data_IF_096528780970
#
_entry.id   IF_096528780970
#
_cell.length_a   1.000
_cell.length_b   1.000
_cell.length_c   1.000
_cell.angle_alpha   90.00
_cell.angle_beta   90.00
_cell.angle_gamma   90.00
#
_symmetry.space_group_name_H-M   'P 1'
#
loop_
_entity.id
_entity.type
_entity.pdbx_description
1 polymer ?
#
# COMPACT_ATOMS: atom_id res chain seq x y z
N UNK A 1 -43.87 22.04 28.43
CA UNK A 1 -43.47 20.69 28.12
C UNK A 1 -43.55 20.48 26.47
N UNK A 2 -42.11 19.59 26.17
CA UNK A 2 -41.27 20.51 24.99
C UNK A 2 -41.55 18.95 24.55
N UNK A 3 -42.12 18.77 23.08
CA UNK A 3 -42.42 17.57 22.58
C UNK A 3 -41.40 17.47 21.81
N UNK A 4 -40.79 16.14 21.51
CA UNK A 4 -39.26 16.19 20.91
C UNK A 4 -40.44 15.44 19.89
N UNK A 5 -39.99 16.15 18.57
CA UNK A 5 -40.29 15.15 17.49
C UNK A 5 -39.42 14.17 17.13
N UNK A 6 -39.82 12.88 17.26
CA UNK A 6 -38.72 12.00 16.38
C UNK A 6 -38.62 11.83 14.84
N UNK A 7 -37.49 12.35 14.63
CA UNK A 7 -37.25 12.11 13.10
C UNK A 7 -36.99 10.78 12.59
N UNK A 8 -37.36 10.37 11.78
CA UNK A 8 -37.71 8.73 10.43
C UNK A 8 -36.53 8.18 10.50
N UNK A 9 -35.09 8.81 10.65
CA UNK A 9 -33.65 8.36 10.64
C UNK A 9 -32.73 8.29 11.89
N UNK A 10 -33.65 8.05 13.20
CA UNK A 10 -32.99 7.94 14.40
C UNK A 10 -32.87 6.23 14.87
N UNK A 11 -31.78 5.66 14.14
CA UNK A 11 -31.74 3.97 14.38
C UNK A 11 -31.35 3.89 15.93
N UNK A 12 -31.76 3.17 16.68
CA UNK A 12 -31.54 2.24 17.82
C UNK A 12 -31.17 1.72 17.73
N UNK A 13 -30.25 1.17 19.18
CA UNK A 13 -29.44 -0.17 19.27
C UNK A 13 -29.89 -1.62 18.42
N UNK A 14 -30.85 -1.71 18.25
CA UNK A 14 -31.70 -2.33 17.73
C UNK A 14 -32.03 -2.71 16.21
N UNK A 15 -31.94 -1.41 15.76
CA UNK A 15 -31.89 -1.80 14.78
C UNK A 15 -30.50 -2.00 13.95
N UNK A 16 -29.49 -1.82 14.85
CA UNK A 16 -27.62 -2.25 14.41
C UNK A 16 -27.63 -3.54 14.11
N UNK A 17 -27.45 -4.12 13.52
CA UNK A 17 -26.64 -5.60 13.21
C UNK A 17 -25.76 -5.94 13.91
N UNK A 18 -25.25 -6.94 15.23
CA UNK A 18 -24.55 -6.66 15.69
C UNK A 18 -23.02 -7.43 15.19
N UNK A 19 -21.97 -6.85 15.93
CA UNK A 19 -20.70 -6.80 14.88
C UNK A 19 -20.31 -8.07 14.82
N UNK A 20 -21.17 -9.34 15.92
CA UNK A 20 -20.24 -10.74 15.34
C UNK A 20 -21.64 -11.20 14.40
N UNK A 21 -22.75 -10.73 14.44
CA UNK A 21 -23.94 -11.23 13.11
C UNK A 21 -22.67 -10.50 11.68
N UNK A 22 -22.15 -9.34 11.61
CA UNK A 22 -22.12 -8.71 10.52
C UNK A 22 -20.16 -10.03 10.03
N UNK A 23 -19.69 -9.91 10.82
CA UNK A 23 -18.24 -10.57 10.69
C UNK A 23 -18.86 -11.99 10.38
N UNK A 24 -19.85 -12.75 10.87
CA UNK A 24 -20.02 -14.18 10.24
C UNK A 24 -20.73 -14.57 8.97
N UNK A 25 -20.98 -13.42 8.46
CA UNK A 25 -21.89 -12.86 7.29
C UNK A 25 -21.60 -14.27 6.17
N UNK A 26 -20.48 -14.54 6.24
CA UNK A 26 -19.71 -15.83 5.63
C UNK A 26 -19.94 -16.99 5.47
N UNK A 27 -20.42 -17.08 6.74
CA UNK A 27 -20.37 -18.73 7.80
C UNK A 27 -22.18 -19.07 7.76
N UNK A 28 -23.18 -17.53 7.59
CA UNK A 28 -24.59 -17.63 7.66
C UNK A 28 -24.48 -18.02 6.13
N UNK A 29 -24.54 -17.27 5.13
CA UNK A 29 -24.58 -17.41 3.90
C UNK A 29 -23.68 -19.36 3.17
N UNK A 30 -23.36 -19.59 4.04
CA UNK A 30 -22.81 -21.05 3.97
C UNK A 30 -23.95 -22.02 4.09
N UNK A 31 -23.50 -21.45 5.57
CA UNK A 31 -25.12 -22.72 6.20
C UNK A 31 -27.20 -22.65 5.65
N UNK A 32 -26.73 -21.40 5.21
CA UNK A 32 -28.57 -21.36 4.30
C UNK A 32 -27.75 -21.89 2.70
N UNK A 33 -27.27 -21.98 2.44
CA UNK A 33 -26.62 -23.06 1.27
C UNK A 33 -26.65 -24.37 1.35
N UNK A 34 -26.00 -24.59 2.72
CA UNK A 34 -25.95 -26.17 3.00
C UNK A 34 -27.67 -26.91 3.30
N UNK A 35 -28.76 -25.70 3.67
CA UNK A 35 -30.16 -26.19 3.99
C UNK A 35 -30.67 -26.72 2.67
N UNK A 36 -30.50 -26.16 1.69
CA UNK A 36 -31.16 -26.27 0.01
C UNK A 36 -30.49 -27.68 -0.32
N UNK A 37 -29.54 -28.31 -0.09
CA UNK A 37 -28.53 -29.00 -0.83
C UNK A 37 -29.45 -30.72 -0.22
N UNK A 38 -29.69 -30.39 1.35
CA UNK A 38 -30.38 -31.87 1.57
C UNK A 38 -31.26 -32.51 0.86
N UNK A 39 -31.71 -32.76 -0.22
CA UNK A 39 -32.81 -33.10 -0.93
C UNK A 39 -32.30 -34.21 -1.65
N UNK A 40 -31.18 -33.74 -2.55
CA UNK A 40 -30.57 -34.97 -3.72
C UNK A 40 -29.78 -35.48 -3.39
N UNK A 41 -29.18 -36.94 -3.36
CA UNK A 41 -28.28 -37.77 -3.18
C UNK A 41 -27.76 -38.55 -2.20
N UNK A 42 -27.57 -39.83 -2.19
CA UNK A 42 -26.53 -40.33 -1.31
C UNK A 42 -25.10 -40.80 -1.66
N UNK A 43 -24.21 -39.84 -1.23
CA UNK A 43 -23.11 -40.29 -1.46
C UNK A 43 -22.36 -39.82 0.56
N UNK A 44 -21.23 -41.04 0.63
CA UNK A 44 -21.19 -40.33 1.57
C UNK A 44 -19.63 -39.31 2.06
N UNK A 45 -19.48 -38.46 1.04
CA UNK A 45 -18.74 -37.34 1.08
C UNK A 45 -18.60 -37.03 3.04
N UNK A 46 -17.86 -36.91 3.05
CA UNK A 46 -17.19 -36.64 4.72
C UNK A 46 -17.58 -35.08 4.66
N UNK A 47 -18.09 -34.78 5.81
CA UNK A 47 -18.26 -33.30 5.95
C UNK A 47 -17.28 -32.56 6.20
N UNK A 48 -16.08 -33.37 7.16
CA UNK A 48 -15.08 -32.83 7.52
C UNK A 48 -14.00 -32.62 5.77
N UNK A 49 -14.27 -32.62 4.91
CA UNK A 49 -13.40 -32.51 3.52
C UNK A 49 -13.90 -31.14 3.42
N UNK A 50 -15.15 -30.98 4.02
CA UNK A 50 -15.51 -28.97 3.47
C UNK A 50 -14.62 -28.35 4.56
N UNK A 51 -14.60 -29.07 5.30
CA UNK A 51 -13.66 -28.05 6.66
C UNK A 51 -11.68 -28.21 6.53
N UNK A 52 -11.51 -28.99 5.57
CA UNK A 52 -10.16 -29.14 5.55
C UNK A 52 -9.72 -28.07 4.66
N UNK A 53 -9.04 -27.22 5.51
CA UNK A 53 -8.50 -25.60 5.16
C UNK A 53 -7.41 -26.30 3.85
N UNK A 54 -8.00 -25.40 2.96
CA UNK A 54 -7.27 -25.39 1.90
C UNK A 54 -5.63 -25.32 2.18
N UNK A 55 -4.80 -26.37 1.61
CA UNK A 55 -3.19 -26.15 2.07
C UNK A 55 -2.79 -25.24 1.41
N UNK A 56 -2.79 -24.39 2.34
CA UNK A 56 -2.48 -22.57 1.56
C UNK A 56 -0.89 -22.80 1.07
N UNK A 57 -0.49 -22.34 0.03
CA UNK A 57 0.93 -22.56 -0.46
C UNK A 57 1.64 -21.82 0.15
N UNK A 58 2.59 -21.49 0.62
CA UNK A 58 2.85 -20.71 1.28
C UNK A 58 3.86 -19.71 0.58
N UNK A 59 3.63 -18.55 0.60
CA UNK A 59 4.34 -17.21 0.31
C UNK A 59 5.92 -17.15 -0.39
N UNK A 60 6.43 -16.45 -1.19
CA UNK A 60 7.48 -16.83 -1.32
C UNK A 60 8.43 -16.69 -0.14
N UNK A 61 9.50 -17.07 -0.10
CA UNK A 61 10.18 -16.99 1.14
C UNK A 61 11.37 -15.54 0.88
N UNK A 62 11.90 -15.02 2.00
CA UNK A 62 12.54 -13.96 2.12
C UNK A 62 13.57 -14.15 1.77
N UNK A 63 14.64 -13.82 1.33
CA UNK A 63 15.85 -14.36 1.53
C UNK A 63 16.46 -12.72 1.73
N UNK A 64 17.87 -12.89 2.61
CA UNK A 64 18.86 -12.19 3.45
C UNK A 64 18.99 -11.51 2.38
N UNK A 65 19.48 -9.87 2.78
CA UNK A 65 20.18 -8.87 2.12
C UNK A 65 21.33 -8.52 2.46
N UNK A 66 22.43 -8.22 1.38
CA UNK A 66 23.37 -7.73 1.84
C UNK A 66 23.38 -6.12 1.42
N UNK A 67 23.54 -5.13 3.07
CA UNK A 67 23.17 -3.71 2.95
C UNK A 67 23.97 -3.20 3.61
N UNK A 68 24.50 -1.71 3.79
CA UNK A 68 24.69 -1.10 5.05
C UNK A 68 23.58 -0.32 5.41
N UNK A 69 23.67 -0.67 6.82
CA UNK A 69 23.03 -0.46 7.78
C UNK A 69 22.54 1.23 8.25
N UNK A 70 21.13 1.12 8.99
CA UNK A 70 21.47 2.96 8.68
C UNK A 70 21.27 2.75 10.68
N UNK A 71 21.51 4.00 10.90
CA UNK A 71 21.88 4.10 12.42
C UNK A 71 20.22 4.58 12.78
N UNK A 72 19.12 3.94 13.73
CA UNK A 72 17.66 4.05 13.76
C UNK A 72 17.90 6.01 14.47
N UNK A 73 17.30 6.49 13.90
CA UNK A 73 16.57 8.18 14.50
C UNK A 73 16.15 7.63 15.78
N UNK A 74 16.69 8.85 16.41
CA UNK A 74 16.08 8.95 17.84
C UNK A 74 14.67 9.02 18.41
N UNK A 75 13.95 8.47 18.84
CA UNK A 75 12.80 8.63 19.46
C UNK A 75 11.66 7.72 18.33
N UNK A 76 12.16 6.95 17.67
CA UNK A 76 11.41 5.72 16.21
C UNK A 76 11.20 4.45 16.99
N UNK A 77 10.51 3.65 17.29
CA UNK A 77 9.66 2.70 17.54
C UNK A 77 9.73 1.61 16.32
N UNK A 78 9.94 0.87 16.20
CA UNK A 78 10.16 -0.06 14.86
C UNK A 78 8.68 -0.68 14.75
N UNK A 79 7.82 -0.79 14.48
CA UNK A 79 6.40 -1.62 13.89
C UNK A 79 7.37 -3.37 13.83
N UNK A 80 6.10 -3.80 14.49
CA UNK A 80 6.94 -5.26 14.95
C UNK A 80 6.68 -6.00 13.58
N UNK A 81 7.96 -7.02 12.94
CA UNK A 81 7.79 -7.98 11.86
C UNK A 81 6.63 -8.05 11.50
N UNK A 82 5.98 -8.98 12.48
CA UNK A 82 4.36 -9.44 12.22
C UNK A 82 3.49 -9.01 11.26
N UNK A 83 3.17 -7.80 12.03
CA UNK A 83 2.22 -6.89 12.20
C UNK A 83 2.52 -6.02 10.73
N UNK A 84 3.92 -5.55 10.15
CA UNK A 84 4.27 -4.92 8.86
C UNK A 84 3.95 -6.11 8.27
N UNK A 85 3.86 -6.74 8.13
CA UNK A 85 3.64 -8.20 7.07
C UNK A 85 1.93 -8.99 7.03
N UNK A 86 1.62 -8.42 7.99
CA UNK A 86 0.25 -9.58 7.92
C UNK A 86 -0.99 -7.80 8.12
N UNK A 87 -0.69 -6.16 8.16
CA UNK A 87 -1.46 -5.60 8.12
C UNK A 87 -0.94 -4.60 6.94
N UNK A 88 -1.52 -5.17 5.62
CA UNK A 88 -1.55 -4.27 4.15
C UNK A 88 -2.79 -3.39 4.15
N UNK A 89 -2.19 -2.79 2.66
CA UNK A 89 -3.08 -2.47 1.75
C UNK A 89 -2.60 -2.97 0.12
N UNK A 90 -2.95 -3.51 -0.41
CA UNK A 90 -2.32 -3.77 -1.61
C UNK A 90 -3.48 -4.41 -1.92
N UNK A 91 -4.15 -3.74 -2.60
CA UNK A 91 -5.72 -4.52 -3.25
C UNK A 91 -5.72 -5.15 -4.48
N UNK A 92 -4.74 -5.28 -5.02
CA UNK A 92 -4.47 -6.59 -6.44
C UNK A 92 -4.20 -7.55 -5.68
N UNK A 93 -3.83 -8.00 -3.78
CA UNK A 93 -3.87 -8.94 -3.40
C UNK A 93 -5.35 -9.30 -2.85
N UNK A 94 -6.00 -8.06 -2.23
CA UNK A 94 -7.62 -8.05 -1.38
C UNK A 94 -7.06 -6.96 -1.40
N UNK A 95 -9.19 -6.73 -0.40
CA UNK A 95 -9.37 -5.58 0.09
C UNK A 95 -8.90 -5.20 1.58
N UNK A 96 -9.48 -6.68 1.91
CA UNK A 96 -8.83 -6.60 3.38
C UNK A 96 -7.41 -6.43 4.06
N UNK A 97 -7.07 -5.92 4.82
CA UNK A 97 -5.72 -5.50 5.97
C UNK A 97 -5.56 -7.10 5.67
N UNK A 98 -5.71 -8.17 6.19
CA UNK A 98 -5.05 -9.67 5.99
C UNK A 98 -5.22 -10.21 4.49
N UNK A 99 -5.95 -9.56 3.77
CA UNK A 99 -5.73 -10.59 2.32
C UNK A 99 -4.32 -10.48 1.71
N UNK A 100 -4.05 -9.16 1.55
CA UNK A 100 -2.63 -9.29 1.07
C UNK A 100 -1.22 -10.50 1.41
N UNK A 101 -1.54 -10.19 2.65
CA UNK A 101 -0.33 -11.35 3.37
C UNK A 101 -1.19 -13.22 3.23
N UNK A 102 -2.57 -13.52 3.22
CA UNK A 102 -3.23 -14.23 2.33
C UNK A 102 -3.00 -15.10 1.17
N UNK A 103 -3.30 -13.86 0.85
CA UNK A 103 -2.94 -14.39 -1.35
C UNK A 103 -1.31 -13.81 -1.44
N UNK A 104 -0.36 -13.92 -0.43
CA UNK A 104 1.03 -13.48 -1.48
C UNK A 104 1.28 -14.50 -1.94
N UNK A 105 0.89 -15.78 -1.82
CA UNK A 105 1.56 -17.14 -2.51
C UNK A 105 1.45 -16.77 -3.64
N UNK A 106 0.44 -16.18 -4.37
CA UNK A 106 -0.26 -16.39 -5.90
C UNK A 106 1.11 -15.09 -6.78
N UNK A 107 1.94 -13.71 -6.05
CA UNK A 107 2.57 -13.16 -6.67
C UNK A 107 3.97 -14.20 -6.86
N UNK A 108 4.28 -14.15 -8.33
CA UNK A 108 5.84 -14.86 -8.43
C UNK A 108 6.97 -13.54 -8.47
N UNK A 109 7.81 -13.11 -7.81
CA UNK A 109 8.97 -11.70 -7.46
C UNK A 109 10.30 -12.32 -8.61
N UNK A 110 10.25 -13.56 -8.82
CA UNK A 110 11.23 -13.85 -9.47
C UNK A 110 11.12 -14.53 -10.71
N UNK A 111 11.24 -14.62 -11.60
CA UNK A 111 12.16 -13.37 -12.43
C UNK A 111 11.28 -12.42 -12.29
N UNK A 112 12.16 -10.78 -12.67
CA UNK A 112 11.11 -10.08 -12.40
C UNK A 112 11.93 -8.58 -13.46
N UNK A 113 11.55 -7.87 -14.24
CA UNK A 113 11.93 -7.13 -15.11
C UNK A 113 11.24 -5.41 -14.48
N UNK A 114 12.30 -4.54 -14.75
CA UNK A 114 11.41 -3.48 -14.85
C UNK A 114 12.20 -2.49 -15.92
N UNK A 115 11.06 -1.73 -16.42
CA UNK A 115 11.61 -0.58 -17.27
C UNK A 115 11.44 0.96 -17.16
N UNK A 116 12.27 1.38 -17.40
CA UNK A 116 12.58 2.95 -17.72
C UNK A 116 12.51 3.53 -18.88
N UNK A 117 11.64 4.48 -18.88
CA UNK A 117 11.62 5.08 -20.53
C UNK A 117 10.80 6.75 -20.59
N UNK A 118 10.63 7.14 -21.40
CA UNK A 118 9.79 8.14 -21.25
C UNK A 118 11.01 9.52 -22.11
N UNK A 119 10.77 10.53 -21.66
CA UNK A 119 11.61 12.01 -21.70
C UNK A 119 12.89 11.93 -21.09
N UNK A 120 13.96 10.89 -21.96
CA UNK A 120 14.77 10.15 -21.59
C UNK A 120 15.96 9.94 -22.54
N UNK A 121 17.63 10.53 -22.66
CA UNK A 121 18.24 10.07 -23.71
C UNK A 121 18.66 8.77 -23.35
N UNK A 122 18.66 7.90 -22.46
CA UNK A 122 19.31 6.77 -22.18
C UNK A 122 18.43 5.78 -21.49
N UNK A 123 16.97 5.20 -22.21
CA UNK A 123 16.05 4.17 -21.67
C UNK A 123 16.53 2.95 -22.20
N UNK A 124 16.76 2.21 -20.64
CA UNK A 124 16.90 0.75 -20.28
C UNK A 124 15.75 -0.08 -19.87
N UNK A 125 16.27 -1.10 -19.66
CA UNK A 125 15.27 -2.45 -19.24
C UNK A 125 16.65 -3.65 -18.34
N UNK A 126 15.86 -3.32 -17.35
CA UNK A 126 16.88 -4.23 -16.48
C UNK A 126 16.38 -5.04 -15.27
N UNK A 127 16.40 -6.17 -15.38
CA UNK A 127 16.78 -7.16 -14.08
C UNK A 127 16.37 -6.98 -12.65
N UNK A 128 15.63 -6.93 -12.10
CA UNK A 128 15.33 -6.61 -10.66
C UNK A 128 16.56 -7.52 -9.58
N UNK A 129 16.30 -8.87 -9.76
CA UNK A 129 17.66 -9.22 -9.48
C UNK A 129 18.63 -9.14 -9.24
N UNK A 130 19.33 -8.75 -10.29
CA UNK A 130 20.11 -8.36 -10.64
C UNK A 130 20.75 -7.03 -10.23
N UNK A 131 19.86 -6.22 -10.13
CA UNK A 131 19.62 -4.82 -9.82
C UNK A 131 20.21 -4.85 -8.22
N UNK A 132 19.28 -6.02 -7.47
CA UNK A 132 19.48 -6.44 -5.83
C UNK A 132 20.90 -7.20 -5.78
N UNK A 133 21.21 -7.67 -6.54
CA UNK A 133 22.45 -8.27 -6.51
C UNK A 133 23.89 -7.66 -6.80
N UNK A 134 23.62 -6.37 -7.67
CA UNK A 134 25.03 -5.57 -8.06
C UNK A 134 24.49 -4.35 -7.39
N UNK A 135 24.02 -3.96 -6.46
CA UNK A 135 23.80 -2.91 -6.20
C UNK A 135 24.34 -3.03 -4.52
N UNK A 136 24.62 -1.73 -4.25
CA UNK A 136 24.90 -1.39 -3.15
C UNK A 136 24.08 -0.85 -2.10
N UNK A 137 22.81 -2.33 -1.47
CA UNK A 137 21.50 -1.91 -1.16
C UNK A 137 22.33 -1.12 0.61
N UNK A 138 21.12 -0.07 0.76
CA UNK A 138 21.15 0.80 1.82
C UNK A 138 19.91 0.43 2.84
N UNK A 139 20.08 0.82 4.34
CA UNK A 139 18.71 0.51 5.04
C UNK A 139 18.48 2.01 5.01
N UNK A 140 17.10 2.06 5.25
CA UNK A 140 15.97 3.84 5.19
C UNK A 140 15.37 3.10 6.32
N UNK A 141 15.44 3.63 7.54
CA UNK A 141 14.12 3.69 8.64
C UNK A 141 13.39 4.96 8.83
N UNK A 142 11.88 4.53 7.91
CA UNK A 142 11.00 5.33 7.77
C UNK A 142 9.92 5.03 8.19
N UNK A 143 9.17 6.55 8.47
CA UNK A 143 7.90 6.71 9.14
C UNK A 143 6.70 6.42 7.54
N UNK A 144 5.73 5.66 8.11
CA UNK A 144 4.77 5.20 6.91
C UNK A 144 3.57 5.92 7.25
N UNK A 145 2.34 6.54 6.63
CA UNK A 145 1.19 7.11 7.02
C UNK A 145 0.69 6.36 6.46
N UNK A 146 -0.51 5.80 6.58
CA UNK A 146 -2.08 5.20 5.71
C UNK A 146 -3.09 6.74 5.37
N UNK A 147 -3.19 6.94 4.94
CA UNK A 147 -4.56 7.95 4.73
C UNK A 147 -5.67 7.55 5.12
N UNK A 148 -5.81 6.39 5.67
CA UNK A 148 -6.88 5.77 6.68
C UNK A 148 -6.49 5.52 8.37
N UNK A 149 -5.32 6.98 8.50
CA UNK A 149 -4.99 7.14 9.95
C UNK A 149 -4.58 6.32 10.62
N UNK A 150 -3.93 5.19 10.07
CA UNK A 150 -2.78 4.52 11.11
C UNK A 150 -1.68 4.89 10.39
N UNK A 151 -0.24 4.05 10.98
CA UNK A 151 1.13 4.82 10.82
C UNK A 151 1.86 3.42 11.26
N UNK A 152 2.78 3.62 10.26
CA UNK A 152 4.53 2.32 10.85
C UNK A 152 5.69 2.53 11.33
N UNK A 153 6.39 2.47 11.32
CA UNK A 153 7.94 2.83 11.30
C UNK A 153 8.66 1.51 11.15
N UNK A 154 8.93 1.52 9.51
CA UNK A 154 9.75 0.54 9.01
C UNK A 154 11.15 0.40 8.31
N UNK A 155 11.93 -0.47 8.36
CA UNK A 155 13.16 -0.34 8.09
C UNK A 155 13.29 -0.78 6.86
N UNK A 156 13.47 -0.01 5.39
CA UNK A 156 13.05 -0.68 4.49
C UNK A 156 14.96 -0.66 3.86
N UNK A 157 15.31 -1.55 2.66
CA UNK A 157 16.60 -1.85 2.16
C UNK A 157 16.39 -1.67 1.09
N UNK A 158 17.03 -0.63 0.34
CA UNK A 158 17.08 -0.65 -1.36
C UNK A 158 18.17 0.54 -1.95
N UNK A 159 17.75 1.42 -2.97
CA UNK A 159 18.19 2.53 -3.38
C UNK A 159 17.84 3.53 -3.51
N UNK A 160 18.11 4.78 -3.72
CA UNK A 160 17.64 5.96 -3.87
C UNK A 160 17.04 5.79 -5.15
N UNK A 161 15.64 6.13 -5.45
CA UNK A 161 15.04 6.43 -6.56
C UNK A 161 15.80 7.25 -7.70
N UNK A 162 16.38 8.53 -7.20
CA UNK A 162 17.45 9.17 -8.34
C UNK A 162 18.50 8.58 -8.55
N UNK A 163 18.87 7.47 -8.51
CA UNK A 163 19.88 7.06 -9.27
C UNK A 163 19.63 6.38 -9.88
N UNK A 164 18.44 5.67 -10.23
CA UNK A 164 17.80 4.86 -11.92
C UNK A 164 17.19 6.31 -12.52
N UNK A 165 16.74 7.45 -12.04
CA UNK A 165 16.49 8.33 -13.10
C UNK A 165 17.71 9.10 -13.69
N UNK A 166 18.83 9.25 -12.76
CA UNK A 166 20.09 10.00 -13.38
C UNK A 166 21.02 8.89 -14.68
N UNK A 167 20.75 8.03 -14.17
CA UNK A 167 20.97 6.24 -14.91
C UNK A 167 20.00 6.48 -16.43
N UNK A 168 19.29 7.24 -16.38
CA UNK A 168 18.43 7.15 -17.95
C UNK A 168 18.38 8.72 -18.58
N UNK A 169 19.12 9.12 -17.85
CA UNK A 169 19.50 10.90 -18.71
C UNK A 169 18.62 11.87 -18.90
N UNK A 170 17.17 12.13 -17.97
CA UNK A 170 16.37 13.10 -18.19
C UNK A 170 16.55 14.17 -18.92
N UNK A 171 15.51 14.25 -20.09
CA UNK A 171 15.55 15.65 -20.90
C UNK A 171 14.90 16.45 -20.45
N UNK A 172 15.20 17.67 -21.27
CA UNK A 172 14.06 18.98 -20.67
C UNK A 172 12.84 18.97 -20.98
N UNK A 173 12.29 18.36 -20.99
CA UNK A 173 10.85 17.71 -21.26
C UNK A 173 10.21 17.04 -19.68
N UNK A 174 11.75 16.05 -19.57
CA UNK A 174 10.72 15.25 -18.59
C UNK A 174 10.17 16.20 -16.96
N UNK A 175 8.74 16.39 -16.61
CA UNK A 175 8.98 17.10 -15.64
C UNK A 175 8.05 16.14 -14.47
N UNK A 176 7.65 15.56 -15.12
CA UNK A 176 7.01 14.17 -13.86
C UNK A 176 7.72 12.38 -14.00
N UNK A 177 7.14 11.57 -13.09
CA UNK A 177 8.14 10.59 -13.06
C UNK A 177 6.61 9.85 -12.87
N UNK A 178 6.29 8.81 -13.68
CA UNK A 178 4.79 8.09 -14.14
C UNK A 178 5.03 7.11 -13.29
N UNK A 179 4.34 5.60 -13.01
CA UNK A 179 4.84 4.40 -12.53
C UNK A 179 3.74 3.28 -12.49
N UNK A 180 3.61 2.31 -13.11
CA UNK A 180 3.26 1.23 -13.08
C UNK A 180 3.55 -0.05 -12.48
N UNK A 181 2.31 -0.56 -11.78
CA UNK A 181 2.53 -2.41 -11.20
C UNK A 181 2.35 -2.49 -12.39
N UNK A 182 2.31 -4.39 -12.02
CA UNK A 182 2.27 -5.63 -12.61
C UNK A 182 0.72 -5.57 -12.71
N UNK A 183 0.37 -5.79 -14.37
CA UNK A 183 -0.72 -6.28 -14.66
C UNK A 183 -0.89 -7.61 -14.47
N UNK A 184 -0.91 -8.62 -13.84
CA UNK A 184 -1.12 -9.79 -14.12
C UNK A 184 -2.67 -10.35 -13.02
N UNK A 185 -3.78 -10.71 -13.34
CA UNK A 185 -4.98 -11.21 -13.00
C UNK A 185 -4.54 -12.67 -12.23
N UNK A 186 -3.94 -13.49 -12.76
CA UNK A 186 -3.37 -15.12 -12.02
C UNK A 186 -2.70 -14.90 -10.80
N UNK A 187 -1.26 -13.65 -10.51
CA UNK A 187 -0.97 -13.47 -9.53
C UNK A 187 -1.16 -12.43 -8.56
N UNK A 188 -2.27 -11.81 -8.99
CA UNK A 188 -2.81 -10.27 -8.51
C UNK A 188 -4.15 -10.45 -8.62
N UNK A 189 -4.34 -11.41 -7.76
CA UNK A 189 -6.54 -11.56 -7.92
C UNK A 189 -7.22 -10.71 -7.49
N UNK A 190 -6.60 -9.88 -6.92
CA UNK A 190 -7.37 -8.53 -6.81
C UNK A 190 -8.08 -7.72 -8.35
N UNK A 191 -6.98 -7.78 -9.13
CA UNK A 191 -7.27 -7.27 -10.79
C UNK A 191 -8.08 -7.96 -11.31
N UNK A 192 -8.80 -9.23 -10.70
CA UNK A 192 -9.66 -10.35 -11.71
C UNK A 192 -10.83 -9.17 -12.44
N UNK A 193 -11.25 -8.26 -11.06
CA UNK A 193 -12.50 -7.50 -11.41
C UNK A 193 -12.62 -6.27 -10.62
N UNK A 194 -13.09 -5.39 -10.82
CA UNK A 194 -13.67 -3.85 -9.61
C UNK A 194 -13.67 -4.47 -8.70
N UNK A 195 -15.13 -5.25 -8.47
CA UNK A 195 -15.28 -5.35 -7.07
C UNK A 195 -14.60 -6.40 -6.16
N UNK A 196 -13.78 -7.22 -6.88
CA UNK A 196 -12.59 -7.55 -6.29
C UNK A 196 -11.20 -7.02 -5.57
N UNK A 197 -10.97 -6.08 -6.64
CA UNK A 197 -10.11 -4.62 -6.76
C UNK A 197 -10.12 -3.19 -5.98
N UNK A 198 -11.37 -3.38 -4.88
CA UNK A 198 -12.08 -2.06 -4.62
C UNK A 198 -12.57 -0.90 -5.55
N UNK A 199 -12.84 -1.62 -6.92
CA UNK A 199 -13.30 -0.35 -7.70
C UNK A 199 -12.12 -0.17 -8.61
N UNK A 200 -10.71 -0.37 -8.56
CA UNK A 200 -10.15 -0.17 -9.10
C UNK A 200 -9.84 -0.53 -10.66
N UNK A 201 -10.01 0.65 -11.53
CA UNK A 201 -9.68 -0.07 -13.00
C UNK A 201 -7.84 -0.08 -13.17
N UNK A 202 -7.39 -1.21 -13.29
CA UNK A 202 -5.98 -1.58 -12.89
C UNK A 202 -5.15 -1.40 -14.79
N UNK A 203 -4.11 -1.36 -14.76
CA UNK A 203 -3.22 -1.35 -13.56
C UNK A 203 -3.12 -0.24 -12.48
N UNK A 204 -2.98 -0.52 -11.32
CA UNK A 204 -2.50 0.36 -10.20
C UNK A 204 -1.55 1.33 -10.90
N UNK A 205 -1.66 2.70 -11.14
CA UNK A 205 -0.36 3.61 -11.88
C UNK A 205 -0.56 4.94 -10.79
N UNK A 206 0.94 5.46 -10.60
CA UNK A 206 1.00 6.56 -9.54
C UNK A 206 2.39 7.44 -10.50
N UNK A 207 2.39 8.72 -9.66
CA UNK A 207 2.91 9.83 -10.12
C UNK A 207 3.87 10.58 -8.87
N UNK A 208 4.72 11.05 -9.34
CA UNK A 208 5.24 11.97 -8.97
C UNK A 208 6.21 13.25 -9.87
N UNK A 209 6.45 14.19 -8.88
CA UNK A 209 7.09 15.40 -10.02
C UNK A 209 8.24 15.02 -10.20
N UNK A 210 8.96 15.39 -10.77
CA UNK A 210 10.65 15.53 -11.32
C UNK A 210 11.19 15.52 -9.75
N UNK A 211 11.37 16.72 -9.44
CA UNK A 211 12.21 17.16 -8.43
C UNK A 211 11.94 16.50 -7.20
N UNK A 212 10.14 15.72 -6.75
CA UNK A 212 10.39 14.95 -5.79
C UNK A 212 10.57 13.39 -6.01
N UNK A 213 10.82 12.76 -7.14
CA UNK A 213 11.14 11.79 -7.50
C UNK A 213 13.25 11.46 -7.04
N UNK A 214 13.67 12.66 -7.31
CA UNK A 214 14.58 13.12 -7.36
C UNK A 214 15.52 13.78 -5.93
N UNK A 215 14.19 13.95 -5.14
CA UNK A 215 15.00 14.21 -3.79
C UNK A 215 15.64 12.68 -2.77
N UNK A 216 16.20 13.40 -1.97
CA UNK A 216 17.28 11.96 -0.96
C UNK A 216 16.57 11.33 -0.88
N UNK A 217 14.77 11.16 -0.28
CA UNK A 217 13.84 10.50 0.47
C UNK A 217 13.36 9.89 -0.51
N UNK A 218 13.27 10.04 -1.24
CA UNK A 218 12.33 8.94 -2.30
C UNK A 218 13.13 8.46 -2.88
N UNK A 219 12.78 6.72 -2.55
CA UNK A 219 13.48 5.79 -2.15
C UNK A 219 13.08 3.95 -3.25
N UNK A 220 13.42 3.63 -3.78
CA UNK A 220 12.94 2.06 -4.60
C UNK A 220 13.59 0.74 -2.80
N UNK A 221 12.96 0.53 -2.57
CA UNK A 221 13.00 -0.50 -1.39
C UNK A 221 13.16 -1.96 -2.18
N UNK A 222 13.40 -2.95 -2.45
CA UNK A 222 13.74 -4.08 -2.71
C UNK A 222 13.79 -5.43 -1.23
N UNK A 223 13.69 -4.31 -0.20
CA UNK A 223 14.09 -5.20 1.35
C UNK A 223 13.28 -4.66 2.20
N UNK A 224 12.87 -5.88 3.48
CA UNK A 224 11.85 -5.05 4.76
C UNK A 224 12.86 -5.89 5.78
N UNK A 225 13.08 -5.53 6.50
CA UNK A 225 13.67 -6.53 8.11
C UNK A 225 14.88 -6.72 7.36
N UNK A 226 15.90 -6.18 6.69
CA UNK A 226 17.18 -7.14 6.34
C UNK A 226 17.08 -8.39 5.18
N UNK A 227 15.90 -8.53 4.93
CA UNK A 227 15.68 -9.49 3.92
C UNK A 227 14.76 -8.67 2.42
N UNK A 228 14.89 -9.79 1.71
CA UNK A 228 14.00 -9.87 0.25
C UNK A 228 12.23 -8.92 1.04
N UNK A 229 12.09 -8.35 -0.32
CA UNK A 229 10.68 -7.80 0.58
C UNK A 229 9.57 -8.91 -0.17
N UNK A 230 8.78 -9.02 1.20
CA UNK A 230 7.24 -9.82 1.47
C UNK A 230 6.55 -9.55 -0.12
N UNK A 231 6.22 -10.82 -0.71
CA UNK A 231 5.32 -10.36 -1.46
C UNK A 231 3.56 -9.34 -1.36
N UNK A 232 2.86 -9.69 -0.39
CA UNK A 232 2.35 -8.44 0.58
C UNK A 232 2.47 -7.10 0.92
N UNK A 233 4.25 -6.95 0.74
CA UNK A 233 4.71 -6.02 1.01
C UNK A 233 5.05 -5.03 -0.22
N UNK A 234 4.54 -5.74 -1.50
CA UNK A 234 4.85 -4.97 -2.72
C UNK A 234 6.75 -5.16 -3.69
N UNK A 235 6.74 -6.73 -2.92
CA UNK A 235 7.78 -7.45 -3.77
C UNK A 235 8.04 -7.36 -5.37
N UNK A 236 9.01 -7.81 -6.28
CA UNK A 236 10.24 -7.31 -5.68
C UNK A 236 10.90 -5.65 -5.53
N UNK A 237 10.50 -4.98 -5.93
CA UNK A 237 10.75 -3.44 -5.99
C UNK A 237 9.55 -2.50 -5.60
N UNK A 238 9.81 -1.57 -4.80
CA UNK A 238 8.31 -0.67 -4.51
C UNK A 238 9.06 0.40 -4.53
N UNK A 239 7.91 1.33 -4.56
CA UNK A 239 8.43 2.81 -4.24
C UNK A 239 8.41 3.19 -2.55
N UNK A 240 9.06 3.98 -2.11
CA UNK A 240 8.97 4.52 -0.75
C UNK A 240 9.12 6.17 -0.70
N UNK A 241 8.44 7.06 -0.47
CA UNK A 241 8.26 8.26 -0.20
C UNK A 241 7.38 8.84 1.03
N UNK A 242 8.20 8.75 2.55
CA UNK A 242 7.97 8.92 3.31
C UNK A 242 7.40 10.22 3.91
N UNK A 243 7.52 11.05 3.22
CA UNK A 243 6.39 12.36 3.50
C UNK A 243 5.04 12.37 2.90
N UNK A 244 4.50 11.32 1.94
CA UNK A 244 3.18 11.22 1.48
C UNK A 244 2.44 10.11 2.21
N UNK A 245 0.70 10.37 1.87
CA UNK A 245 0.37 9.17 1.94
C UNK A 245 0.85 8.15 1.61
N UNK A 246 0.78 7.02 1.70
CA UNK A 246 1.33 5.37 1.56
C UNK A 246 0.61 4.90 0.42
N UNK A 247 -0.35 5.11 -0.09
CA UNK A 247 -0.55 4.75 -1.54
C UNK A 247 0.04 5.61 -2.84
N UNK A 248 0.85 6.72 -2.10
CA UNK A 248 1.84 7.28 -3.34
C UNK A 248 3.02 6.34 -3.71
N UNK A 249 3.38 5.24 -2.46
CA UNK A 249 4.15 4.36 -2.55
C UNK A 249 3.56 3.03 -3.35
N UNK A 250 3.74 3.18 -4.98
CA UNK A 250 3.22 2.15 -5.33
C UNK A 250 3.94 0.50 -5.14
N UNK A 251 3.94 -0.17 -5.38
CA UNK A 251 4.35 -1.81 -5.44
C UNK A 251 4.22 -2.45 -6.32
N UNK A 252 4.84 -3.57 -6.64
CA UNK A 252 5.73 -4.32 -7.80
C UNK A 252 5.48 -3.61 -8.91
N UNK A 253 6.22 -2.83 -8.97
CA UNK A 253 6.33 -2.14 -10.09
C UNK A 253 7.43 -2.73 -11.41
N UNK A 254 7.07 -2.57 -12.55
CA UNK A 254 6.95 -3.28 -14.09
C UNK A 254 7.93 -1.94 -15.08
N UNK A 255 7.19 -0.79 -14.89
CA UNK A 255 7.52 0.92 -15.69
C UNK A 255 7.99 1.60 -14.51
N UNK A 256 8.81 2.52 -14.67
CA UNK A 256 9.05 3.69 -14.69
C UNK A 256 9.33 4.88 -16.05
N UNK A 257 8.41 5.43 -15.98
CA UNK A 257 7.95 6.36 -17.11
C UNK A 257 8.07 7.92 -17.01
N UNK A 258 9.21 8.80 -17.66
CA UNK A 258 9.65 10.17 -17.10
C UNK A 258 8.40 10.93 -18.25
N UNK A 259 7.96 11.73 -18.25
CA UNK A 259 7.02 12.27 -18.94
C UNK A 259 6.81 13.90 -18.95
N UNK A 260 5.94 14.55 -19.27
CA UNK A 260 6.05 16.31 -19.86
C UNK A 260 4.91 16.72 -18.59
N UNK A 261 3.38 15.88 -18.52
CA UNK A 261 2.30 16.00 -18.48
C UNK A 261 2.15 15.36 -17.24
N UNK A 262 1.76 16.04 -16.31
CA UNK A 262 0.97 15.08 -14.93
C UNK A 262 0.71 14.42 -15.51
N UNK A 263 0.90 12.97 -14.74
CA UNK A 263 0.23 11.60 -15.02
C UNK A 263 -0.70 11.17 -13.90
N UNK A 264 -1.70 10.18 -14.92
CA UNK A 264 -2.81 10.36 -14.16
C UNK A 264 -2.33 9.37 -12.69
N UNK A 265 -3.11 9.26 -11.69
CA UNK A 265 -3.01 8.31 -10.34
C UNK A 265 -4.17 7.64 -10.15
N UNK A 266 -3.75 6.64 -9.51
CA UNK A 266 -5.56 5.25 -9.37
C UNK A 266 -6.32 6.24 -8.69
N UNK A 267 -6.08 6.53 -7.38
CA UNK A 267 -7.43 6.99 -6.16
C UNK A 267 -7.24 7.68 -6.48
N UNK A 268 -6.78 9.14 -7.40
CA UNK A 268 -7.22 10.79 -8.12
C UNK A 268 -8.41 10.13 -8.86
N UNK A 269 -7.99 9.07 -10.07
CA UNK A 269 -9.11 8.60 -11.32
C UNK A 269 -10.62 8.42 -10.55
N UNK A 270 -9.87 7.42 -9.48
CA UNK A 270 -11.39 7.09 -8.45
C UNK A 270 -11.99 7.53 -8.19
N UNK A 271 -11.42 8.64 -6.93
CA UNK A 271 -12.52 9.73 -6.03
C UNK A 271 -11.81 10.77 -6.08
N UNK A 272 -11.60 11.80 -6.93
CA UNK A 272 -10.77 13.09 -7.26
C UNK A 272 -11.08 13.81 -6.36
N UNK A 273 -12.22 14.07 -5.39
CA UNK A 273 -12.55 14.83 -4.36
C UNK A 273 -12.03 14.46 -3.16
N UNK A 274 -11.38 12.63 -2.54
CA UNK A 274 -10.76 12.37 -1.56
C UNK A 274 -9.09 12.33 -1.94
N UNK A 275 -8.74 12.11 -2.87
CA UNK A 275 -7.20 11.51 -3.29
C UNK A 275 -6.55 12.65 -4.15
N UNK A 276 -6.14 13.86 -3.56
CA UNK A 276 -5.05 14.73 -4.37
C UNK A 276 -3.47 13.93 -5.23
N UNK A 277 -3.55 14.67 -5.95
CA UNK A 277 -2.03 13.91 -7.02
C UNK A 277 -0.73 13.76 -6.09
N UNK A 278 -0.83 15.06 -4.79
CA UNK A 278 0.37 15.37 -4.14
C UNK A 278 0.50 14.79 -3.16
N UNK A 279 -0.40 14.19 -2.55
CA UNK A 279 -0.98 12.83 -1.31
C UNK A 279 0.20 13.28 -0.38
N UNK A 280 0.59 14.36 -0.16
CA UNK A 280 1.40 14.75 0.94
C UNK A 280 0.58 14.78 2.82
N UNK A 281 1.22 14.23 3.53
CA UNK A 281 0.60 14.01 4.71
C UNK A 281 0.44 15.63 5.27
N UNK A 282 -0.78 15.71 5.60
CA UNK A 282 -1.08 16.94 5.91
C UNK A 282 -2.48 16.84 6.96
N UNK A 283 -2.05 16.90 8.84
CA UNK A 283 -3.44 16.77 9.54
C UNK A 283 -4.13 17.99 9.44
N UNK A 284 -3.82 19.26 8.71
CA UNK A 284 -5.22 20.57 8.35
C UNK A 284 -5.81 19.82 7.44
N UNK A 285 -5.76 18.68 6.61
CA UNK A 285 -6.78 18.54 5.58
C UNK A 285 -7.19 17.03 6.00
N UNK A 286 -8.49 16.78 6.14
CA UNK A 286 -9.42 15.56 6.61
C UNK A 286 -9.76 14.99 5.38
N UNK A 287 -9.97 13.87 5.58
CA UNK A 287 -10.11 12.97 4.59
C UNK A 287 -12.19 12.90 4.42
N UNK A 288 -12.70 12.99 3.42
CA UNK A 288 -14.34 13.64 3.51
C UNK A 288 -15.01 12.58 4.74
N UNK A 289 -14.17 11.55 5.07
CA UNK A 289 -14.59 10.34 6.31
C UNK A 289 -14.07 10.17 7.04
N UNK A 290 -13.07 10.77 7.48
CA UNK A 290 -12.22 10.91 9.06
C UNK A 290 -10.77 12.09 9.06
N UNK A 291 -10.86 11.87 10.26
CA UNK A 291 -9.88 13.18 10.53
C UNK A 291 -8.38 12.52 9.99
N UNK A 292 -7.68 13.73 9.77
CA UNK A 292 -6.28 13.65 9.42
C UNK A 292 -5.17 13.70 10.62
N UNK A 293 -6.24 14.81 11.90
CA UNK A 293 -5.36 15.38 12.46
C UNK A 293 -4.44 14.34 13.80
N UNK A 294 -4.89 12.93 13.87
CA UNK A 294 -4.17 11.61 14.59
C UNK A 294 -4.23 10.61 14.12
N UNK A 295 -3.35 9.60 14.49
CA UNK A 295 -3.20 8.57 13.54
C UNK A 295 -2.71 7.49 14.57
N UNK A 296 -3.13 6.40 14.29
CA UNK A 296 -3.40 4.68 15.17
C UNK A 296 -1.56 4.49 14.61
N UNK A 297 -0.74 4.58 15.88
CA UNK A 297 0.58 3.58 15.40
C UNK A 297 0.17 2.11 15.71
N UNK A 298 1.06 1.02 14.68
CA UNK A 298 0.88 -0.29 14.68
C UNK A 298 1.74 -0.78 15.31
N UNK A 299 2.25 -0.34 16.40
CA UNK A 299 2.91 -0.87 17.54
C UNK A 299 3.17 -2.41 17.85
N UNK A 300 3.83 -2.45 19.29
CA UNK A 300 3.37 -3.93 20.04
C UNK A 300 1.99 -3.44 20.61
N UNK A 301 2.04 -4.60 21.39
CA UNK A 301 0.20 -4.41 21.62
C UNK A 301 -0.67 -4.71 21.04
N UNK A 302 -1.84 -5.36 21.48
CA UNK A 302 -3.11 -5.92 20.66
C UNK A 302 -3.69 -4.16 20.53
N UNK A 303 -5.40 -4.96 19.83
CA UNK A 303 -6.29 -3.79 19.60
C UNK A 303 -6.84 -2.78 21.17
N UNK A 304 -6.19 -2.92 22.03
CA UNK A 304 -6.60 -2.14 23.27
C UNK A 304 -5.36 -1.47 23.46
N UNK A 305 -4.10 -1.58 23.20
CA UNK A 305 -3.02 -1.11 23.61
C UNK A 305 -2.66 -0.02 21.81
N UNK A 306 -3.52 0.11 20.99
CA UNK A 306 -2.95 0.72 19.91
C UNK A 306 -3.36 2.34 20.60
N UNK A 307 -1.79 2.78 20.61
CA UNK A 307 -1.39 4.15 20.11
C UNK A 307 -1.87 5.20 19.70
N UNK A 308 -2.87 6.64 20.03
CA UNK A 308 -2.78 7.23 19.02
C UNK A 308 -1.82 7.89 19.12
N UNK A 309 -1.42 9.11 18.30
CA UNK A 309 -0.52 10.71 18.68
C UNK A 309 -1.25 11.24 17.13
N UNK A 310 -0.59 12.28 17.91
CA UNK A 310 -0.83 13.60 16.82
C UNK A 310 0.17 13.51 15.21
N UNK A 311 -1.02 13.22 13.81
CA UNK A 311 -0.05 13.25 12.95
C UNK A 311 0.67 14.40 12.46
N UNK A 312 2.17 14.75 12.03
CA UNK A 312 2.94 15.52 11.82
C UNK A 312 2.68 16.16 9.97
N UNK A 313 3.01 17.18 9.92
CA UNK A 313 3.00 17.86 8.40
C UNK A 313 3.86 16.60 7.95
N UNK A 314 4.12 16.63 6.30
CA UNK A 314 4.76 15.73 5.98
C UNK A 314 5.36 14.55 6.51
N UNK A 315 4.75 14.05 7.31
CA UNK A 315 4.61 12.47 7.95
C UNK A 315 6.20 13.30 9.43
N UNK A 316 6.65 14.59 9.75
CA UNK A 316 7.99 14.66 10.59
C UNK A 316 8.69 14.57 9.26
N UNK A 317 8.62 15.15 7.85
CA UNK A 317 9.86 15.22 7.16
C UNK A 317 10.03 16.67 6.67
N UNK A 318 9.09 17.15 7.38
CA UNK A 318 9.08 18.79 7.10
C UNK A 318 10.47 19.77 6.58
N UNK A 319 11.37 19.33 7.61
CA UNK A 319 12.53 20.46 7.33
C UNK A 319 13.29 19.47 6.13
N UNK A 320 13.33 18.66 5.69
CA UNK A 320 13.90 17.97 4.35
C UNK A 320 13.24 18.21 3.01
N UNK A 321 12.08 18.50 3.55
CA UNK A 321 10.96 19.07 1.84
C UNK A 321 9.91 19.74 2.01
N UNK A 322 9.82 20.21 2.82
CA UNK A 322 8.55 21.25 2.61
C UNK A 322 9.06 22.58 1.46
N UNK A 323 10.10 22.75 1.55
CA UNK A 323 10.75 23.90 0.59
C UNK A 323 10.62 22.75 -1.11
N UNK A 324 10.11 22.02 -1.56
CA UNK A 324 9.58 21.85 -2.77
C UNK A 324 8.27 22.10 -3.03
N UNK A 325 7.56 22.73 -1.90
CA UNK A 325 6.16 23.30 -2.23
C UNK A 325 6.11 24.69 -1.76
N UNK A 326 6.84 25.40 -1.33
CA UNK A 326 6.89 26.74 -1.59
C UNK A 326 6.39 27.48 -2.21
N UNK A 327 5.22 28.29 -2.26
CA UNK A 327 4.13 29.26 -2.86
C UNK A 327 2.76 28.44 -3.10
N UNK A 328 3.01 26.76 -2.66
CA UNK A 328 1.58 26.50 -3.08
C UNK A 328 0.50 26.38 -2.07
N UNK A 329 -0.47 25.99 -2.30
CA UNK A 329 -1.87 25.71 -1.32
C UNK A 329 -1.79 24.65 -0.79
N UNK A 330 -1.15 23.86 0.15
CA UNK A 330 -1.39 22.59 0.63
C UNK A 330 -2.90 21.99 0.64
N UNK A 331 -3.67 23.35 0.73
CA UNK A 331 -5.12 22.46 1.59
C UNK A 331 -5.91 22.07 0.40
N UNK A 332 -5.09 22.91 -1.27
CA UNK A 332 -6.39 22.71 -2.75
C UNK A 332 -5.43 21.37 -3.11
N UNK A 333 -3.58 21.69 -2.79
CA UNK A 333 -3.01 20.52 -3.47
C UNK A 333 -2.58 19.61 -2.39
N UNK A 334 -3.33 18.50 -2.14
CA UNK A 334 -3.01 17.78 -1.09
C UNK A 334 -2.86 16.16 -2.10
#
# INVERSE_FOLDING_TARGET
MLIKRRSSHHLTEQDVTPKAVYQDRRLILKGLGLSAATLAFPTQASLLDLFSAEESTPAPASKPLNYKAATRPDGLTLTPLEKATSHNNFYELGTDKGDPARNAHYLKPEPWTLKVEGEVANPFTLDVWDLINKSTLEERIYRLRCVEAWSMVLPWSGIPLADLIRRAEPNSRAKFVAFETLYDPEQLPGQASRSLGGGIDYPYVEGLRLDEAMHPLAFLAMGLYGKTLPAQNGAPIRLVVPWKYGFKSIKSIVSIRLVEEMPPTTWNLLAPNEYGFYANVNPQVDHPRWSQASERFIGEGGIFGAKRQPTLIFNGYGDEVASLYQGMDLRKWY
#
